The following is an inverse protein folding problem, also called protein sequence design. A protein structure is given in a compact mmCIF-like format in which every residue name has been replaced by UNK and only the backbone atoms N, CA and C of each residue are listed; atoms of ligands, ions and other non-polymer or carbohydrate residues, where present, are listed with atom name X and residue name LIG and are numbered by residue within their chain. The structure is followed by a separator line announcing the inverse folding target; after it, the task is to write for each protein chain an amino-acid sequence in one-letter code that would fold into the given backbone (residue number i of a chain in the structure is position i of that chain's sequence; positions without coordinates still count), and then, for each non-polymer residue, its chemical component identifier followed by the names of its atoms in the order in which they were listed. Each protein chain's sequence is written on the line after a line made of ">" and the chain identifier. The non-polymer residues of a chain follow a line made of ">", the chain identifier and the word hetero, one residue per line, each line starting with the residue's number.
data_IF_464645170632
#
_entry.id   IF_464645170632
#
_cell.length_a   1.000
_cell.length_b   1.000
_cell.length_c   1.000
_cell.angle_alpha   90.00
_cell.angle_beta   90.00
_cell.angle_gamma   90.00
#
_symmetry.space_group_name_H-M   'P 1'
#
loop_
_entity.id
_entity.type
_entity.pdbx_description
1 polymer ?
#
# COMPACT_ATOMS: atom_id res chain seq x y z
N UNK A 1 7.76 8.61 3.40
CA UNK A 1 6.55 9.73 4.59
C UNK A 1 7.64 10.06 6.02
N UNK A 2 6.48 10.99 6.52
CA UNK A 2 6.58 11.12 7.65
C UNK A 2 5.05 10.71 8.51
N UNK A 3 5.54 10.92 10.20
CA UNK A 3 4.41 10.24 11.23
C UNK A 3 3.44 9.41 10.62
N UNK A 4 1.94 9.08 10.56
CA UNK A 4 1.12 8.41 9.98
C UNK A 4 0.79 8.84 8.36
N UNK A 5 1.69 9.94 7.68
CA UNK A 5 1.45 9.94 6.13
C UNK A 5 2.69 9.01 5.81
N UNK A 6 2.51 7.91 5.01
CA UNK A 6 3.83 7.06 5.06
C UNK A 6 3.60 6.71 3.40
N UNK A 7 4.06 6.29 2.33
CA UNK A 7 4.15 5.87 1.16
C UNK A 7 5.18 4.91 0.98
N UNK A 8 4.57 3.81 -0.01
CA UNK A 8 5.67 3.24 -0.94
C UNK A 8 5.37 3.12 -2.56
N UNK A 9 6.30 3.99 -2.91
CA UNK A 9 6.60 3.93 -4.90
C UNK A 9 7.23 2.53 -5.39
N UNK A 10 5.78 2.45 -6.27
CA UNK A 10 6.41 0.97 -7.34
C UNK A 10 6.90 0.98 -8.17
N UNK A 11 7.95 0.42 -8.63
CA UNK A 11 8.90 0.49 -9.78
C UNK A 11 8.83 -1.30 -10.43
N UNK A 12 8.93 -1.20 -11.84
CA UNK A 12 9.22 -2.58 -12.66
C UNK A 12 10.64 -3.13 -11.67
N UNK A 13 10.52 -4.23 -11.68
CA UNK A 13 11.70 -5.13 -10.88
C UNK A 13 13.22 -5.01 -11.60
N UNK A 14 14.30 -4.42 -11.36
CA UNK A 14 15.71 -4.22 -12.15
C UNK A 14 15.80 -2.77 -12.06
N UNK A 15 14.53 -2.03 -12.36
CA UNK A 15 14.83 -0.75 -13.22
C UNK A 15 13.64 0.50 -12.33
N UNK A 16 14.08 1.52 -12.30
CA UNK A 16 13.35 2.95 -11.63
C UNK A 16 11.75 2.88 -12.46
N UNK A 17 11.46 2.00 -13.38
CA UNK A 17 10.33 2.83 -14.09
C UNK A 17 9.20 2.57 -13.56
N UNK A 18 8.15 3.23 -13.14
CA UNK A 18 6.75 3.01 -12.62
C UNK A 18 6.00 2.27 -13.09
N UNK A 19 5.72 1.68 -11.90
CA UNK A 19 4.95 -0.16 -12.35
C UNK A 19 3.50 0.83 -11.60
N UNK A 20 2.85 1.30 -12.20
CA UNK A 20 1.03 1.32 -11.65
C UNK A 20 0.18 0.26 -11.69
N UNK A 21 0.49 -0.82 -12.59
CA UNK A 21 -0.10 -1.97 -12.46
C UNK A 21 -0.21 -2.80 -11.10
N UNK A 22 0.85 -2.83 -10.74
CA UNK A 22 1.14 -3.45 -9.45
C UNK A 22 0.60 -2.92 -8.33
N UNK A 23 0.78 -1.31 -8.02
CA UNK A 23 0.32 -0.75 -7.53
C UNK A 23 -1.75 -0.93 -7.59
N UNK A 24 -1.99 -0.82 -8.53
CA UNK A 24 -3.89 -1.25 -8.69
C UNK A 24 -4.29 -2.80 -8.67
N UNK A 25 -3.27 -3.62 -8.23
CA UNK A 25 -3.17 -5.12 -8.13
C UNK A 25 -3.44 -5.12 -6.86
N UNK A 26 -2.35 -4.65 -6.08
CA UNK A 26 -2.12 -4.69 -4.47
C UNK A 26 -3.21 -4.06 -3.88
N UNK A 27 -3.55 -2.75 -4.36
CA UNK A 27 -5.04 -1.98 -3.86
C UNK A 27 -6.29 -3.08 -3.83
N UNK A 28 -6.08 -3.59 -5.11
CA UNK A 28 -7.11 -4.39 -5.03
C UNK A 28 -7.28 -5.89 -3.89
N UNK A 29 -6.01 -6.33 -4.02
CA UNK A 29 -5.99 -7.44 -3.15
C UNK A 29 -6.10 -7.10 -1.51
N UNK A 30 -5.49 -5.82 -1.32
CA UNK A 30 -5.68 -5.77 0.24
C UNK A 30 -7.43 -5.34 0.50
N UNK A 31 -7.56 -4.71 -0.31
CA UNK A 31 -9.70 -4.05 -0.68
C UNK A 31 -10.28 -5.28 -0.51
N UNK A 32 -9.92 -6.74 -0.93
CA UNK A 32 -10.60 -7.59 -0.70
C UNK A 32 -10.66 -8.72 0.33
N UNK A 33 -9.40 -8.30 0.99
CA UNK A 33 -9.10 -9.16 2.20
C UNK A 33 -9.50 -7.80 3.60
N UNK A 34 -10.49 -6.60 3.05
CA UNK A 34 -10.90 -6.02 4.44
C UNK A 34 -9.90 -4.46 4.63
N UNK A 35 -8.84 -4.58 3.84
CA UNK A 35 -8.39 -3.29 3.95
C UNK A 35 -8.03 -2.63 2.94
N UNK A 36 -8.51 -0.73 3.03
CA UNK A 36 -8.26 0.29 2.32
C UNK A 36 -6.88 0.42 2.59
N UNK A 37 -6.24 0.55 1.17
CA UNK A 37 -5.18 1.40 0.78
C UNK A 37 -5.81 2.42 -0.46
N UNK A 38 -5.01 3.41 -0.53
CA UNK A 38 -4.93 4.75 -1.51
C UNK A 38 -4.14 4.21 -2.35
N UNK A 39 -3.87 4.35 -3.75
CA UNK A 39 -3.01 5.00 -4.37
C UNK A 39 -2.84 6.41 -4.44
N UNK A 40 -1.88 6.63 -5.57
CA UNK A 40 -1.93 8.11 -5.59
C UNK A 40 -0.63 8.40 -6.48
N UNK A 41 0.21 9.62 -6.35
CA UNK A 41 1.26 9.53 -7.38
C UNK A 41 1.22 9.87 -8.78
N UNK A 42 2.15 10.70 -9.31
CA UNK A 42 1.84 11.25 -10.72
C UNK A 42 1.73 9.96 -11.65
N UNK A 43 2.63 9.22 -11.64
CA UNK A 43 2.20 8.03 -12.62
C UNK A 43 1.16 6.72 -11.65
N UNK A 44 0.63 7.18 -10.73
CA UNK A 44 -0.74 6.20 -10.40
C UNK A 44 0.40 4.84 -9.67
N UNK A 45 1.50 5.32 -9.17
CA UNK A 45 2.50 3.58 -8.78
C UNK A 45 2.48 3.77 -7.30
N UNK A 46 2.18 4.68 -6.56
CA UNK A 46 2.01 4.80 -5.14
C UNK A 46 1.35 4.42 -3.98
N UNK A 47 1.72 3.83 -3.39
CA UNK A 47 1.05 2.85 -2.43
C UNK A 47 0.74 4.25 -1.51
N UNK A 48 -0.44 4.87 -0.84
CA UNK A 48 -0.26 5.65 0.64
C UNK A 48 -0.71 5.68 1.36
N UNK A 49 -0.38 5.38 2.87
CA UNK A 49 -0.74 5.16 4.05
C UNK A 49 -1.30 5.86 5.37
N UNK A 50 -2.53 5.95 5.66
CA UNK A 50 -2.77 7.55 6.27
C UNK A 50 -4.00 6.93 6.82
N UNK A 51 -3.54 6.04 7.96
CA UNK A 51 -4.81 5.38 8.97
C UNK A 51 -5.08 6.61 9.85
N UNK A 52 -6.50 6.46 10.19
CA UNK A 52 -6.77 7.58 11.29
C UNK A 52 -6.07 7.29 12.44
N UNK A 53 -5.40 8.66 13.34
CA UNK A 53 -4.66 8.88 14.31
C UNK A 53 -4.84 7.79 15.69
N UNK A 54 -6.28 7.59 15.90
CA UNK A 54 -7.06 6.84 16.80
C UNK A 54 -7.27 5.63 16.95
N UNK A 55 -6.59 4.57 15.63
CA UNK A 55 -6.56 3.44 15.13
C UNK A 55 -6.03 2.59 16.09
N UNK A 56 -6.46 1.58 16.86
CA UNK A 56 -5.91 0.92 17.84
C UNK A 56 -4.62 0.21 17.22
N UNK A 57 -3.67 0.14 18.14
CA UNK A 57 -2.13 -0.61 17.28
C UNK A 57 -2.25 -2.14 16.74
N UNK A 58 -3.27 -3.26 17.63
CA UNK A 58 -3.64 -4.97 17.44
C UNK A 58 -4.45 -4.36 15.75
N UNK A 59 -4.97 -3.55 15.61
CA UNK A 59 -5.55 -3.22 14.23
C UNK A 59 -4.66 -2.69 13.11
N UNK A 60 -3.94 -1.72 13.66
CA UNK A 60 -2.95 -1.38 12.75
C UNK A 60 -2.41 -2.27 11.83
N UNK A 61 -1.76 -3.33 13.23
CA UNK A 61 -0.73 -4.44 12.59
C UNK A 61 -1.43 -5.52 11.86
N UNK A 62 -2.53 -5.89 12.58
CA UNK A 62 -3.44 -6.37 11.34
C UNK A 62 -3.46 -6.24 10.23
N UNK A 63 -4.14 -4.74 9.84
CA UNK A 63 -4.01 -4.07 8.45
C UNK A 63 -2.60 -4.11 7.92
N UNK A 64 -1.58 -4.31 8.71
CA UNK A 64 0.07 -3.94 7.58
C UNK A 64 0.10 -5.40 7.70
N UNK A 65 0.06 -6.52 8.13
CA UNK A 65 0.16 -7.75 8.04
C UNK A 65 -0.78 -8.24 6.42
N UNK A 66 -2.09 -7.95 6.42
CA UNK A 66 -2.49 -7.86 5.11
C UNK A 66 -1.75 -7.46 4.06
N UNK A 67 -1.37 -6.05 4.07
CA UNK A 67 -0.51 -5.42 3.04
C UNK A 67 0.94 -6.52 2.71
N UNK A 68 1.41 -7.09 3.52
CA UNK A 68 2.25 -7.69 3.48
C UNK A 68 2.35 -8.99 3.08
N UNK A 69 1.15 -9.84 3.20
CA UNK A 69 0.59 -11.06 2.14
C UNK A 69 -0.06 -10.60 0.92
N UNK A 70 -0.27 -9.53 0.73
CA UNK A 70 -0.55 -8.75 -0.93
C UNK A 70 0.36 -9.14 -1.88
N UNK A 71 1.63 -7.63 -0.79
CA UNK A 71 3.13 -7.93 -1.45
C UNK A 71 3.76 -9.03 -2.00
N UNK A 72 3.32 -10.19 -1.23
CA UNK A 72 3.35 -12.12 -1.27
C UNK A 72 3.19 -12.40 -2.38
N UNK A 73 2.30 -11.81 -3.03
CA UNK A 73 1.75 -12.09 -4.44
C UNK A 73 1.72 -11.56 -5.42
N UNK A 74 2.45 -10.71 -5.65
CA UNK A 74 3.30 -9.59 -6.75
C UNK A 74 4.70 -11.07 -7.25
#
# INVERSE_FOLDING_TARGET
>A
GRGAMIAIELVKAGTKDPNPEAAGALAKACHAEGVMVLTCGTYGNVLRFLPPLVIGEDLLNEGLDVIEQAFGTL
#
